data_IF_841127423727
#
_entry.id   IF_841127423727
#
_cell.length_a   1.000
_cell.length_b   1.000
_cell.length_c   1.000
_cell.angle_alpha   90.00
_cell.angle_beta   90.00
_cell.angle_gamma   90.00
#
_symmetry.space_group_name_H-M   'P 1'
#
loop_
_entity.id
_entity.type
_entity.pdbx_description
1 polymer ?
#
# COMPACT_ATOMS: atom_id res chain seq x y z
N UNK A 1 -50.26 -54.34 -7.12
CA UNK A 1 -49.76 -54.41 -5.96
C UNK A 1 -49.31 -53.55 -5.17
N UNK A 2 -50.09 -53.12 -4.70
CA UNK A 2 -50.03 -51.66 -3.16
C UNK A 2 -48.72 -51.61 -2.01
N UNK A 3 -47.92 -50.83 -2.11
CA UNK A 3 -47.25 -50.98 -1.01
C UNK A 3 -47.21 -50.36 -0.04
N UNK A 4 -47.39 -50.73 1.44
CA UNK A 4 -48.09 -50.09 2.52
C UNK A 4 -46.79 -48.72 2.89
N UNK A 5 -47.54 -47.70 3.01
CA UNK A 5 -47.22 -46.51 3.61
C UNK A 5 -46.85 -46.73 5.09
N UNK A 6 -45.53 -46.96 5.51
CA UNK A 6 -44.93 -46.90 6.45
C UNK A 6 -45.24 -45.35 7.57
N UNK A 7 -46.37 -45.64 8.47
CA UNK A 7 -46.34 -44.43 9.22
C UNK A 7 -45.40 -44.54 10.55
N UNK A 8 -44.64 -43.76 10.50
CA UNK A 8 -43.28 -42.83 11.77
C UNK A 8 -44.04 -42.34 12.73
N UNK A 9 -43.85 -43.33 13.59
CA UNK A 9 -44.63 -42.51 15.26
C UNK A 9 -43.97 -41.50 15.76
N UNK A 10 -44.74 -40.78 16.37
CA UNK A 10 -44.23 -39.07 16.59
C UNK A 10 -42.93 -39.59 17.79
N UNK A 11 -42.54 -40.46 18.15
CA UNK A 11 -41.85 -40.97 19.04
C UNK A 11 -40.52 -41.25 18.29
N UNK A 12 -40.77 -41.46 17.03
CA UNK A 12 -39.23 -41.60 16.55
C UNK A 12 -38.81 -40.45 15.49
N UNK A 13 -39.98 -38.98 15.30
CA UNK A 13 -39.69 -38.11 15.09
C UNK A 13 -39.25 -37.23 15.90
N UNK A 14 -39.12 -37.41 17.47
CA UNK A 14 -38.00 -36.72 18.57
C UNK A 14 -36.65 -37.19 18.08
N UNK A 15 -36.72 -38.48 18.45
CA UNK A 15 -35.43 -39.07 18.42
C UNK A 15 -34.34 -38.72 17.56
N UNK A 16 -34.87 -38.21 16.25
CA UNK A 16 -34.01 -37.84 14.55
C UNK A 16 -33.83 -36.23 15.04
N UNK A 17 -34.52 -35.66 16.12
CA UNK A 17 -34.33 -34.09 16.00
C UNK A 17 -33.24 -33.70 17.17
N UNK A 18 -32.60 -34.70 17.55
CA UNK A 18 -31.59 -34.65 19.00
C UNK A 18 -30.22 -34.81 18.62
N UNK A 19 -30.12 -35.17 17.20
CA UNK A 19 -28.49 -35.30 16.81
C UNK A 19 -28.21 -34.43 15.80
N UNK A 20 -28.46 -33.65 15.60
CA UNK A 20 -28.50 -32.26 14.31
C UNK A 20 -27.80 -30.74 15.42
N UNK A 21 -27.77 -31.04 16.81
CA UNK A 21 -27.13 -29.73 17.26
C UNK A 21 -25.20 -30.12 18.45
N UNK A 22 -24.57 -30.12 17.41
CA UNK A 22 -23.23 -31.09 17.63
C UNK A 22 -22.23 -30.66 16.06
N UNK A 23 -22.33 -29.77 15.64
CA UNK A 23 -21.08 -29.42 14.78
C UNK A 23 -20.84 -28.21 14.10
N UNK A 24 -21.22 -27.54 14.78
CA UNK A 24 -20.54 -25.54 14.55
C UNK A 24 -19.13 -25.98 14.66
N UNK A 25 -18.81 -26.55 13.30
CA UNK A 25 -17.31 -26.50 13.07
C UNK A 25 -17.08 -25.03 13.40
N UNK A 26 -16.32 -24.40 13.92
CA UNK A 26 -15.58 -23.34 14.30
C UNK A 26 -14.67 -23.21 13.00
N UNK A 27 -15.10 -22.45 11.94
CA UNK A 27 -14.38 -22.11 11.08
C UNK A 27 -13.36 -21.53 11.21
N UNK A 28 -11.65 -21.81 11.07
CA UNK A 28 -10.70 -21.48 11.43
C UNK A 28 -11.18 -19.89 10.82
N UNK A 29 -11.30 -18.87 12.05
CA UNK A 29 -11.49 -17.78 11.44
C UNK A 29 -10.38 -16.90 10.32
N UNK A 30 -11.38 -16.52 9.21
CA UNK A 30 -10.24 -15.83 8.42
C UNK A 30 -9.69 -14.75 9.01
N UNK A 31 -8.63 -14.87 9.36
CA UNK A 31 -7.90 -13.27 9.97
C UNK A 31 -8.08 -12.69 9.09
N UNK A 32 -9.14 -11.71 9.42
CA UNK A 32 -9.15 -10.66 8.01
C UNK A 32 -7.49 -9.63 7.88
N UNK A 33 -7.27 -9.74 7.21
CA UNK A 33 -5.34 -9.46 6.79
C UNK A 33 -5.80 -7.76 7.07
N UNK A 34 -4.85 -7.55 7.79
CA UNK A 34 -4.75 -6.10 8.27
C UNK A 34 -4.32 -4.97 6.36
N UNK A 35 -5.38 -4.70 6.51
CA UNK A 35 -5.24 -3.22 5.30
C UNK A 35 -3.60 -2.85 5.13
N UNK A 36 -3.50 -3.08 3.51
CA UNK A 36 -1.82 -2.77 3.26
C UNK A 36 -1.52 -1.66 3.91
N UNK A 37 -0.14 -1.10 3.70
CA UNK A 37 0.09 0.62 3.93
C UNK A 37 0.33 0.92 2.53
N UNK A 38 -0.54 1.66 2.37
CA UNK A 38 -0.43 2.26 0.43
C UNK A 38 0.93 2.89 0.48
N UNK A 39 1.84 2.98 -0.38
CA UNK A 39 3.00 3.83 -0.60
C UNK A 39 2.96 4.29 -2.10
N UNK A 40 2.24 5.76 -2.21
CA UNK A 40 2.70 6.16 -3.50
C UNK A 40 3.57 6.86 -3.71
N UNK A 41 4.42 6.67 -5.56
CA UNK A 41 5.31 7.53 -5.80
C UNK A 41 5.05 7.82 -7.32
N UNK A 42 5.74 8.64 -8.16
CA UNK A 42 5.99 8.83 -9.42
C UNK A 42 7.43 8.75 -10.01
N UNK A 43 7.99 8.12 -11.03
CA UNK A 43 9.37 7.70 -11.20
C UNK A 43 9.32 8.28 -12.82
N UNK A 44 10.87 8.70 -13.12
CA UNK A 44 11.06 8.29 -14.75
C UNK A 44 11.34 6.72 -15.43
N UNK A 45 10.02 6.44 -15.71
CA UNK A 45 10.19 4.85 -16.57
C UNK A 45 10.30 5.65 -18.23
N UNK A 46 10.05 6.25 -18.24
CA UNK A 46 9.85 7.41 -19.76
C UNK A 46 10.74 8.58 -19.86
N UNK A 47 11.28 9.23 -21.15
CA UNK A 47 11.66 10.88 -21.24
C UNK A 47 13.44 10.38 -20.45
N UNK A 48 13.87 11.47 -20.58
CA UNK A 48 15.79 11.83 -20.57
C UNK A 48 16.26 11.18 -19.23
N UNK A 49 15.09 11.69 -17.95
CA UNK A 49 15.81 11.26 -16.92
C UNK A 49 15.72 9.31 -16.14
N UNK A 50 15.39 8.53 -17.63
CA UNK A 50 14.71 7.49 -16.96
C UNK A 50 15.92 6.82 -17.19
N UNK A 51 17.28 6.73 -17.31
CA UNK A 51 18.72 6.15 -16.90
C UNK A 51 19.17 6.14 -15.59
N UNK A 52 18.88 7.42 -14.99
CA UNK A 52 19.03 8.01 -13.41
C UNK A 52 18.01 7.36 -12.72
N UNK A 53 16.98 7.03 -12.83
CA UNK A 53 15.62 6.63 -12.03
C UNK A 53 15.62 5.21 -11.62
N UNK A 54 15.95 4.48 -13.02
CA UNK A 54 15.71 3.30 -12.59
C UNK A 54 17.16 2.33 -12.81
N UNK A 55 18.01 3.10 -12.41
CA UNK A 55 19.24 2.29 -12.12
C UNK A 55 19.69 3.36 -10.61
N UNK A 56 19.37 4.32 -10.26
CA UNK A 56 19.13 4.16 -8.54
C UNK A 56 18.18 4.86 -7.63
N UNK A 57 17.50 4.21 -8.22
CA UNK A 57 16.10 5.09 -7.29
C UNK A 57 15.24 3.89 -7.34
N UNK A 58 14.46 3.52 -8.62
CA UNK A 58 13.24 2.54 -8.35
C UNK A 58 13.86 1.18 -7.99
N UNK A 59 14.24 0.58 -8.81
CA UNK A 59 14.89 -0.41 -8.09
C UNK A 59 14.81 -0.74 -6.23
N UNK A 60 15.31 -0.06 -5.85
CA UNK A 60 15.72 0.23 -4.34
C UNK A 60 14.30 0.28 -3.42
N UNK A 61 13.39 0.98 -3.92
CA UNK A 61 12.05 0.96 -3.95
C UNK A 61 11.23 -0.59 -4.12
N UNK A 62 11.83 -1.36 -4.69
CA UNK A 62 11.18 -2.17 -5.01
C UNK A 62 11.44 -3.41 -4.26
N UNK A 63 12.60 -3.42 -3.83
CA UNK A 63 13.51 -4.29 -3.35
C UNK A 63 13.22 -3.93 -1.74
N UNK A 64 12.84 -2.78 -1.26
CA UNK A 64 12.62 -2.55 -0.04
C UNK A 64 11.07 -3.00 0.42
N UNK A 65 10.19 -3.20 -0.09
CA UNK A 65 9.28 -3.23 -0.46
C UNK A 65 8.89 -4.33 -0.36
N UNK A 66 9.84 -5.35 -0.73
CA UNK A 66 9.85 -6.75 -0.89
C UNK A 66 10.26 -7.71 0.00
N UNK A 67 11.90 -6.91 0.26
CA UNK A 67 11.90 -7.47 2.07
C UNK A 67 11.47 -7.12 3.42
N UNK A 68 10.45 -6.06 2.95
CA UNK A 68 9.68 -5.62 4.09
C UNK A 68 8.44 -6.84 4.32
N UNK A 69 8.17 -6.85 2.74
CA UNK A 69 6.68 -8.15 2.61
C UNK A 69 6.98 -9.40 3.10
N UNK A 70 8.44 -10.14 2.50
CA UNK A 70 9.07 -11.01 2.73
C UNK A 70 9.14 -11.16 4.38
N UNK A 71 9.66 -10.38 5.24
CA UNK A 71 9.81 -10.00 6.74
C UNK A 71 8.11 -9.92 7.36
N UNK A 72 6.82 -10.11 6.69
CA UNK A 72 5.55 -10.08 7.19
C UNK A 72 4.96 -8.59 7.09
N UNK A 73 5.80 -7.94 6.81
CA UNK A 73 4.85 -6.40 6.25
C UNK A 73 5.78 -5.52 7.64
N UNK A 74 5.45 -3.90 7.41
CA UNK A 74 5.72 -2.86 8.64
C UNK A 74 4.74 -2.97 9.81
N UNK A 75 5.52 -3.21 11.03
CA UNK A 75 4.84 -2.78 12.07
C UNK A 75 4.08 -1.63 12.03
N UNK A 76 2.62 -1.53 12.54
CA UNK A 76 1.91 -0.62 12.55
C UNK A 76 1.17 -0.32 13.94
N UNK A 77 1.50 0.04 14.54
CA UNK A 77 1.14 0.44 16.11
C UNK A 77 0.71 -1.29 16.65
N UNK A 78 2.00 -2.34 16.30
CA UNK A 78 2.01 -4.26 16.71
C UNK A 78 1.40 -4.63 15.92
N UNK A 79 0.78 -4.04 14.70
CA UNK A 79 -0.01 -5.11 13.67
C UNK A 79 1.07 -4.96 12.25
N UNK A 80 1.29 -6.33 12.06
CA UNK A 80 1.85 -6.58 10.54
C UNK A 80 0.98 -6.15 9.61
N UNK A 81 1.68 -5.18 8.69
CA UNK A 81 0.69 -4.49 7.86
C UNK A 81 1.80 -4.63 5.97
N UNK A 82 1.30 -5.48 4.88
CA UNK A 82 1.74 -5.55 3.74
C UNK A 82 2.18 -4.33 3.61
N UNK A 83 3.38 -4.18 2.57
CA UNK A 83 3.38 -2.71 1.32
C UNK A 83 2.33 -2.91 0.55
N UNK A 84 1.90 -1.83 -0.18
CA UNK A 84 1.48 -2.34 -1.49
C UNK A 84 1.93 -0.49 -2.18
N UNK A 85 2.74 -0.80 -3.38
CA UNK A 85 3.05 0.45 -4.03
C UNK A 85 2.58 1.19 -5.09
N UNK A 86 2.00 2.15 -4.95
CA UNK A 86 1.31 2.89 -5.72
C UNK A 86 2.00 3.48 -6.96
N UNK A 87 2.38 3.49 -7.77
CA UNK A 87 3.50 3.92 -8.91
C UNK A 87 2.80 4.79 -9.94
N UNK A 88 3.43 5.43 -10.93
CA UNK A 88 2.79 6.23 -12.06
C UNK A 88 4.48 6.60 -12.79
N UNK A 89 4.54 6.48 -14.03
CA UNK A 89 5.72 6.76 -14.57
C UNK A 89 5.30 8.54 -14.77
N UNK A 90 6.20 9.31 -14.67
CA UNK A 90 6.27 10.96 -14.63
C UNK A 90 6.47 11.53 -15.57
N UNK A 91 7.44 10.41 -17.10
CA UNK A 91 7.80 10.95 -17.94
C UNK A 91 8.69 11.94 -18.04
N UNK A 92 9.86 11.91 -16.83
CA UNK A 92 10.27 13.06 -16.80
C UNK A 92 9.64 14.45 -16.98
N UNK A 93 8.73 14.80 -16.85
CA UNK A 93 7.78 15.89 -16.86
C UNK A 93 7.18 16.50 -15.51
N UNK A 94 8.15 17.88 -15.41
CA UNK A 94 7.69 18.45 -13.56
C UNK A 94 6.10 18.10 -13.25
N UNK A 95 5.35 18.53 -14.61
CA UNK A 95 3.77 19.31 -14.62
C UNK A 95 3.00 17.55 -14.08
N UNK A 96 3.49 16.71 -15.10
CA UNK A 96 3.06 15.07 -14.55
C UNK A 96 3.00 14.64 -13.07
N UNK A 97 4.68 15.11 -13.00
CA UNK A 97 4.67 14.87 -11.90
C UNK A 97 4.27 15.21 -10.39
N UNK A 98 3.65 16.78 -10.93
CA UNK A 98 2.91 17.70 -9.87
C UNK A 98 1.17 16.93 -9.87
N UNK A 99 1.04 16.60 -10.74
CA UNK A 99 -0.46 16.44 -10.46
C UNK A 99 -0.34 14.81 -10.04
N UNK A 100 0.79 13.82 -10.55
CA UNK A 100 0.82 12.50 -9.51
C UNK A 100 0.59 12.72 -8.56
N UNK A 101 1.40 13.59 -7.55
CA UNK A 101 1.91 13.69 -6.40
C UNK A 101 0.30 14.45 -6.15
N UNK A 102 -0.32 14.94 -6.14
CA UNK A 102 -1.70 15.80 -5.77
C UNK A 102 -2.65 14.68 -5.96
N UNK A 103 -2.78 13.94 -6.66
CA UNK A 103 -3.56 12.84 -6.69
C UNK A 103 -3.31 11.78 -5.42
N UNK A 104 -2.06 11.61 -5.73
CA UNK A 104 -1.60 10.74 -4.82
C UNK A 104 -1.50 10.89 -3.21
N UNK A 105 -1.80 12.00 -2.31
CA UNK A 105 -1.68 12.80 -1.63
C UNK A 105 -3.74 13.27 -1.26
N UNK A 106 -3.52 14.34 -2.05
CA UNK A 106 -5.14 14.59 -1.62
C UNK A 106 -6.37 13.42 -2.34
N UNK A 107 -6.65 12.95 -3.44
CA UNK A 107 -7.52 11.48 -4.05
C UNK A 107 -7.40 10.87 -3.34
N UNK A 108 -6.01 9.90 -3.90
CA UNK A 108 -5.80 8.66 -3.13
C UNK A 108 -5.88 7.96 -2.26
N UNK A 109 -5.14 9.24 -1.40
CA UNK A 109 -4.76 9.42 0.43
C UNK A 109 -3.63 8.16 0.97
N UNK A 110 -2.77 8.06 -0.17
CA UNK A 110 -1.74 7.12 0.55
C UNK A 110 -1.49 7.58 1.63
N UNK A 111 -0.87 6.58 2.41
CA UNK A 111 -0.41 6.35 4.00
C UNK A 111 1.38 7.07 4.19
N UNK A 112 1.58 6.73 3.13
CA UNK A 112 3.40 7.72 2.93
C UNK A 112 3.85 7.60 1.24
N UNK A 113 4.42 8.45 0.82
CA UNK A 113 4.95 9.12 -0.44
C UNK A 113 5.75 8.47 -0.36
N UNK A 114 7.10 8.08 -1.53
CA UNK A 114 8.60 8.18 -1.93
C UNK A 114 8.56 9.29 -2.71
N UNK A 115 9.45 9.86 -2.71
CA UNK A 115 10.11 11.12 -3.76
C UNK A 115 10.65 10.90 -5.16
N UNK A 116 10.03 11.85 -6.23
CA UNK A 116 10.78 11.69 -7.54
C UNK A 116 11.91 11.36 -7.74
N UNK A 117 12.35 10.92 -8.77
CA UNK A 117 14.25 11.12 -8.96
C UNK A 117 14.02 12.59 -9.37
N UNK A 118 15.49 13.00 -9.23
CA UNK A 118 16.67 14.37 -9.21
C UNK A 118 15.86 15.54 -8.42
N UNK A 119 16.80 16.69 -8.71
CA UNK A 119 16.37 18.15 -7.99
C UNK A 119 15.10 18.49 -8.38
N UNK A 120 14.98 18.68 -9.56
CA UNK A 120 14.14 19.72 -10.44
C UNK A 120 12.11 19.05 -10.18
N UNK A 121 12.38 17.54 -10.27
CA UNK A 121 10.95 16.87 -9.44
C UNK A 121 10.97 17.20 -8.27
N UNK A 122 11.99 17.07 -7.02
CA UNK A 122 11.85 17.31 -5.64
C UNK A 122 11.33 18.73 -5.45
N UNK A 123 12.26 19.71 -5.80
CA UNK A 123 11.43 21.43 -5.93
C UNK A 123 10.35 21.72 -6.19
N UNK A 124 9.93 20.93 -7.05
CA UNK A 124 8.44 20.96 -7.41
C UNK A 124 7.29 19.77 -6.17
N UNK A 125 7.84 18.90 -5.83
CA UNK A 125 6.90 17.95 -5.00
C UNK A 125 6.62 18.32 -3.51
N UNK A 126 8.12 18.58 -3.08
CA UNK A 126 8.27 19.05 -1.90
C UNK A 126 7.58 20.41 -1.17
N UNK A 127 7.06 20.92 -1.85
CA UNK A 127 6.23 22.22 -1.36
C UNK A 127 4.49 21.29 -0.99
N UNK A 128 4.62 20.65 -1.98
CA UNK A 128 3.23 19.64 -1.92
C UNK A 128 3.05 18.51 -0.49
N UNK A 129 4.34 18.16 -0.75
CA UNK A 129 4.30 17.25 0.86
C UNK A 129 4.14 18.05 2.10
N UNK A 130 4.56 19.08 2.12
CA UNK A 130 4.86 20.24 3.27
C UNK A 130 2.77 20.22 3.50
N UNK A 131 2.43 20.56 2.20
CA UNK A 131 1.25 21.19 2.23
C UNK A 131 0.07 20.01 2.99
N UNK A 132 -0.13 18.94 2.90
CA UNK A 132 -0.55 17.46 2.70
C UNK A 132 0.04 16.91 4.21
N UNK A 133 1.31 17.71 4.61
CA UNK A 133 1.59 17.15 5.78
C UNK A 133 2.31 15.39 5.77
N UNK A 134 2.77 15.35 4.55
CA UNK A 134 3.88 13.74 4.05
C UNK A 134 5.16 14.11 4.84
N UNK A 135 5.86 13.28 5.19
CA UNK A 135 7.20 13.18 5.47
C UNK A 135 7.90 12.69 4.34
N UNK A 136 8.84 13.62 3.45
CA UNK A 136 9.49 13.91 2.33
C UNK A 136 11.16 13.56 2.47
N UNK A 137 11.38 12.09 2.18
CA UNK A 137 12.79 11.77 2.25
C UNK A 137 13.38 11.56 0.71
N UNK A 138 14.23 12.49 0.54
CA UNK A 138 14.59 12.73 -0.71
C UNK A 138 16.14 12.21 -0.66
N UNK A 139 16.54 11.10 -1.45
CA UNK A 139 17.30 10.00 -1.39
C UNK A 139 18.26 10.63 -2.80
N UNK A 140 17.66 11.31 -4.00
CA UNK A 140 18.42 11.49 -5.47
C UNK A 140 18.18 12.74 -4.92
N UNK A 141 18.25 13.70 -4.62
CA UNK A 141 18.08 15.25 -4.58
C UNK A 141 19.29 15.70 -4.48
N UNK A 142 20.23 16.07 -5.30
CA UNK A 142 21.44 16.51 -4.85
C UNK A 142 21.96 18.55 -4.53
N UNK A 143 20.41 18.93 -4.80
CA UNK A 143 20.69 20.25 -4.32
C UNK A 143 20.37 20.32 -3.15
N UNK A 144 21.17 21.59 -2.38
CA UNK A 144 21.65 22.05 -1.25
C UNK A 144 20.31 23.15 -1.34
N UNK A 145 19.84 23.73 -2.33
CA UNK A 145 18.71 24.70 -1.85
C UNK A 145 17.21 24.26 -1.88
N UNK A 146 17.15 22.77 -1.88
CA UNK A 146 16.18 22.06 -1.24
C UNK A 146 16.02 22.25 0.13
N UNK A 147 17.33 22.53 0.86
CA UNK A 147 17.24 22.53 2.50
C UNK A 147 16.61 24.20 2.66
N UNK A 148 16.80 25.42 1.60
CA UNK A 148 16.89 26.73 2.20
C UNK A 148 15.24 26.91 1.82
N UNK A 149 14.34 26.07 1.40
CA UNK A 149 13.31 26.09 1.36
C UNK A 149 12.25 25.96 3.06
N UNK A 150 13.24 25.14 3.92
CA UNK A 150 12.86 25.29 5.25
C UNK A 150 11.63 24.04 5.21
N UNK A 151 11.41 23.83 4.92
CA UNK A 151 10.08 22.87 4.81
C UNK A 151 10.17 21.81 5.79
N UNK A 152 9.36 21.94 6.91
CA UNK A 152 9.32 21.29 8.21
C UNK A 152 9.33 19.30 7.95
N UNK A 153 8.48 19.01 6.78
CA UNK A 153 8.68 17.82 6.77
C UNK A 153 9.46 17.53 5.03
N UNK A 154 10.41 17.94 4.36
CA UNK A 154 11.07 17.61 4.10
C UNK A 154 12.83 17.13 4.61
N UNK A 155 13.02 16.38 4.27
CA UNK A 155 14.47 15.23 4.74
C UNK A 155 15.13 15.19 3.54
N UNK A 156 16.53 15.63 3.10
CA UNK A 156 17.64 15.37 2.40
C UNK A 156 18.18 14.17 2.32
N UNK A 157 18.67 13.34 1.89
CA UNK A 157 19.39 12.15 2.23
C UNK A 157 20.44 12.19 1.66
N UNK A 158 21.95 12.93 2.03
CA UNK A 158 22.92 13.08 0.69
C UNK A 158 24.42 11.54 1.58
#
# INVERSE_FOLDING_TARGET
>A
MVQPVVQKTRRQIIQGAAAAVGAMSVAPGLMAQAAPVRVGYAIARTGPWTGGAQVSQEPNYLLWAEEQNNAGGLDVKGVKRKIELISSDDRSDTETVVRTYEKLMGSDKVDLVLPPWGSNANFAVAPLANRFGYPFLAPTALSKRLIEMKLPYFFLLL
#
